data_IF_482209807338
#
_entry.id   IF_482209807338
#
_cell.length_a   1.000
_cell.length_b   1.000
_cell.length_c   1.000
_cell.angle_alpha   90.00
_cell.angle_beta   90.00
_cell.angle_gamma   90.00
#
_symmetry.space_group_name_H-M   'P 1'
#
loop_
_entity.id
_entity.type
_entity.pdbx_description
1 polymer ?
#
# COMPACT_ATOMS: atom_id res chain seq x y z
N UNK A 1 -20.83 6.24 -17.76
CA UNK A 1 -21.11 4.40 -18.26
C UNK A 1 -19.54 4.94 -19.18
N UNK A 2 -18.26 5.07 -18.20
CA UNK A 2 -16.60 5.54 -19.09
C UNK A 2 -16.53 4.02 -19.43
N UNK A 3 -16.59 3.94 -20.45
CA UNK A 3 -15.63 2.89 -20.99
C UNK A 3 -14.11 2.98 -20.81
N UNK A 4 -13.24 1.98 -20.16
CA UNK A 4 -12.24 1.99 -19.73
C UNK A 4 -11.67 1.23 -21.01
N UNK A 5 -10.85 2.11 -21.57
CA UNK A 5 -9.96 1.72 -22.80
C UNK A 5 -8.97 0.20 -22.03
N UNK A 6 -9.56 -0.93 -22.83
CA UNK A 6 -8.69 -2.36 -22.85
C UNK A 6 -7.61 -2.03 -22.84
N UNK A 7 -6.96 -1.44 -23.60
CA UNK A 7 -5.75 -1.35 -23.54
C UNK A 7 -4.54 -0.64 -22.27
N UNK A 8 -5.42 -0.09 -21.43
CA UNK A 8 -4.72 0.65 -20.58
C UNK A 8 -4.24 -0.32 -19.34
N UNK A 9 -2.99 -0.78 -19.53
CA UNK A 9 -2.60 -1.70 -18.03
C UNK A 9 -2.50 -1.45 -16.56
N UNK A 10 -3.04 -1.84 -15.89
CA UNK A 10 -3.43 -2.07 -14.22
C UNK A 10 -1.67 -1.77 -13.76
N UNK A 11 -1.64 -0.70 -13.19
CA UNK A 11 -0.59 -0.29 -12.26
C UNK A 11 -0.42 -1.25 -11.32
N UNK A 12 0.85 -2.10 -10.99
CA UNK A 12 0.70 -3.14 -9.97
C UNK A 12 1.90 -2.61 -8.68
N UNK A 13 0.49 -2.70 -7.51
CA UNK A 13 0.84 -2.05 -6.94
C UNK A 13 1.70 -3.27 -5.56
N UNK A 14 2.72 -3.47 -4.78
CA UNK A 14 3.22 -4.16 -4.08
C UNK A 14 3.09 -3.42 -2.50
N UNK A 15 2.56 -4.71 -1.45
CA UNK A 15 2.53 -3.80 -0.36
C UNK A 15 3.37 -4.72 0.81
N UNK A 16 4.11 -4.41 1.63
CA UNK A 16 5.07 -5.15 2.25
C UNK A 16 5.11 -4.77 3.83
N UNK A 17 5.09 -6.09 4.47
CA UNK A 17 4.65 -6.14 5.81
C UNK A 17 6.08 -7.19 6.47
N UNK A 18 6.06 -7.56 7.67
CA UNK A 18 7.00 -8.63 8.44
C UNK A 18 6.61 -9.58 8.00
N UNK A 19 5.59 -10.32 8.74
CA UNK A 19 5.22 -11.66 8.37
C UNK A 19 3.68 -11.75 7.09
N UNK A 20 3.59 -11.06 6.26
CA UNK A 20 2.57 -10.55 5.84
C UNK A 20 1.01 -11.65 5.77
N UNK A 21 0.94 -11.30 7.21
CA UNK A 21 -0.59 -12.10 7.91
C UNK A 21 -1.56 -10.69 8.30
N UNK A 22 -1.32 -10.16 8.49
CA UNK A 22 -2.12 -8.64 9.17
C UNK A 22 -1.54 -7.38 8.12
N UNK A 23 -0.56 -6.42 8.30
CA UNK A 23 -0.77 -5.24 7.97
C UNK A 23 -0.68 -5.17 6.29
N UNK A 24 0.21 -5.90 5.65
CA UNK A 24 0.45 -5.78 4.14
C UNK A 24 -0.65 -6.33 3.37
N UNK A 25 -1.65 -7.46 3.70
CA UNK A 25 -2.60 -8.81 3.18
C UNK A 25 -4.18 -7.26 3.72
N UNK A 26 -3.99 -6.58 4.85
CA UNK A 26 -5.03 -5.33 4.95
C UNK A 26 -5.29 -3.95 3.55
N UNK A 27 -3.37 -3.86 3.65
CA UNK A 27 -3.39 -2.92 2.78
C UNK A 27 -3.61 -3.73 1.50
N UNK A 28 -3.44 -4.44 0.89
CA UNK A 28 -3.83 -5.15 -0.40
C UNK A 28 -5.31 -5.12 -0.77
N UNK A 29 -6.03 -5.41 0.08
CA UNK A 29 -7.35 -5.54 -0.17
C UNK A 29 -7.91 -4.10 0.04
N UNK A 30 -7.88 -3.81 0.54
CA UNK A 30 -8.25 -2.12 1.10
C UNK A 30 -8.00 -1.89 -0.11
N UNK A 31 -6.74 -1.48 -0.81
CA UNK A 31 -6.49 -0.25 -2.45
C UNK A 31 -7.37 -1.34 -3.02
N UNK A 32 -7.12 -2.42 -3.33
CA UNK A 32 -8.05 -3.31 -4.18
C UNK A 32 -9.47 -2.90 -4.06
N UNK A 33 -9.78 -2.37 -2.80
CA UNK A 33 -11.17 -1.86 -3.14
C UNK A 33 -11.56 -0.43 -2.94
N UNK A 34 -10.59 0.43 -2.98
CA UNK A 34 -10.76 2.02 -3.12
C UNK A 34 -9.95 2.29 -4.45
N UNK A 35 -9.65 1.67 -5.08
CA UNK A 35 -8.70 2.00 -6.66
C UNK A 35 -8.80 0.57 -7.79
N UNK A 36 -9.42 1.58 -9.21
CA UNK A 36 -9.93 0.82 -9.38
C UNK A 36 -8.74 0.59 -10.77
N UNK A 37 -8.58 -0.07 -11.67
CA UNK A 37 -7.23 -0.12 -12.67
C UNK A 37 -5.75 -0.46 -12.00
N UNK A 38 -5.97 -1.21 -10.85
CA UNK A 38 -4.58 -1.64 -10.33
C UNK A 38 -4.52 -2.95 -9.78
N UNK A 39 -3.59 -3.51 -10.31
CA UNK A 39 -3.27 -5.03 -9.66
C UNK A 39 -2.64 -4.71 -8.53
N UNK A 40 -3.07 -5.14 -6.92
CA UNK A 40 -2.20 -5.04 -6.18
C UNK A 40 -2.21 -6.54 -5.52
N UNK A 41 -0.58 -6.38 -4.74
CA UNK A 41 -0.43 -7.77 -4.04
C UNK A 41 0.73 -7.34 -3.12
N UNK A 42 0.52 -8.81 -1.88
CA UNK A 42 1.63 -8.39 -0.89
C UNK A 42 2.89 -9.00 -0.47
N UNK A 43 3.71 -9.02 0.12
CA UNK A 43 4.63 -9.81 0.35
C UNK A 43 5.37 -9.59 2.14
N UNK A 44 5.77 -10.36 2.55
CA UNK A 44 6.83 -10.51 4.07
C UNK A 44 7.94 -10.64 4.30
N UNK A 45 8.71 -9.58 4.53
CA UNK A 45 10.18 -10.05 4.55
C UNK A 45 10.67 -10.64 6.09
N UNK A 46 9.81 -11.49 6.41
CA UNK A 46 10.02 -12.56 7.31
C UNK A 46 8.78 -13.37 7.19
N UNK A 47 8.05 -13.61 5.79
CA UNK A 47 6.72 -14.12 5.75
C UNK A 47 6.46 -15.29 6.70
N UNK A 48 5.38 -15.44 7.10
CA UNK A 48 4.93 -17.27 7.56
C UNK A 48 4.18 -17.55 6.34
N UNK A 49 4.93 -18.08 5.19
CA UNK A 49 4.63 -18.44 4.22
C UNK A 49 3.54 -19.43 4.47
N UNK A 50 2.12 -19.75 3.41
CA UNK A 50 1.56 -20.64 3.43
C UNK A 50 0.29 -20.14 4.49
N UNK A 51 0.39 -19.34 5.54
CA UNK A 51 -0.83 -18.75 6.53
C UNK A 51 -1.68 -18.10 6.03
N UNK A 52 -2.89 -18.01 6.47
CA UNK A 52 -4.22 -16.91 6.11
C UNK A 52 -3.79 -15.81 6.45
N UNK A 53 -4.47 -14.60 6.36
CA UNK A 53 -4.72 -13.42 6.84
C UNK A 53 -4.71 -13.83 8.66
N UNK A 54 -4.22 -13.63 9.37
CA UNK A 54 -4.34 -13.28 11.03
C UNK A 54 -5.77 -13.28 11.50
N UNK A 55 -6.33 -14.38 11.81
CA UNK A 55 -7.87 -14.54 12.29
C UNK A 55 -8.49 -12.58 12.98
N UNK A 56 -8.16 -12.47 14.40
CA UNK A 56 -7.94 -10.54 14.43
C UNK A 56 -8.15 -9.50 13.16
N UNK A 57 -6.78 -9.89 12.51
CA UNK A 57 -7.06 -9.09 11.08
C UNK A 57 -7.65 -8.92 10.13
N UNK A 58 -8.07 -10.53 9.81
CA UNK A 58 -9.46 -11.04 9.26
C UNK A 58 -11.00 -10.44 9.78
N UNK A 59 -11.28 -10.91 11.04
CA UNK A 59 -12.28 -10.11 11.41
C UNK A 59 -12.78 -9.23 11.48
N UNK A 60 -11.86 -7.90 11.49
CA UNK A 60 -11.52 -6.40 11.54
C UNK A 60 -11.86 -6.04 9.75
N UNK A 61 -11.54 -6.85 8.88
CA UNK A 61 -11.31 -6.67 7.79
C UNK A 61 -12.99 -7.31 6.76
N UNK A 62 -13.55 -8.04 7.50
CA UNK A 62 -14.75 -8.84 7.07
C UNK A 62 -15.99 -7.97 7.76
N UNK A 63 -15.62 -7.23 9.04
CA UNK A 63 -16.29 -6.09 9.50
C UNK A 63 -16.46 -5.25 9.25
N UNK A 64 -15.84 -5.05 8.28
CA UNK A 64 -15.56 -3.77 7.27
C UNK A 64 -16.26 -3.93 5.87
N UNK A 65 -16.52 -5.25 5.71
CA UNK A 65 -17.28 -5.89 4.07
C UNK A 65 -15.64 -5.92 3.77
N UNK A 66 -14.97 -6.24 3.73
CA UNK A 66 -13.73 -6.70 3.00
C UNK A 66 -13.61 -7.77 3.26
N UNK A 67 -13.43 -8.46 2.14
CA UNK A 67 -12.82 -10.09 2.03
C UNK A 67 -11.30 -10.08 2.52
N UNK A 68 -11.21 -11.42 3.56
CA UNK A 68 -10.02 -11.92 4.14
C UNK A 68 -9.75 -13.13 3.33
N UNK A 69 -10.94 -13.93 2.83
CA UNK A 69 -10.73 -15.38 1.94
C UNK A 69 -9.85 -15.67 1.01
N UNK A 70 -9.74 -16.46 0.69
CA UNK A 70 -8.35 -17.09 -0.57
C UNK A 70 -7.06 -16.30 -0.30
N UNK A 71 -6.62 -15.82 0.66
CA UNK A 71 -5.24 -15.57 0.87
C UNK A 71 -3.93 -16.64 1.15
N UNK A 72 -3.15 -16.25 0.90
CA UNK A 72 -1.92 -16.92 1.43
C UNK A 72 -0.45 -16.27 1.19
N UNK A 73 0.37 -16.01 3.10
CA UNK A 73 1.34 -15.28 2.51
C UNK A 73 2.20 -15.81 2.18
N UNK A 74 3.46 -14.82 1.32
CA UNK A 74 4.33 -15.13 0.70
C UNK A 74 5.53 -14.45 1.18
N UNK A 75 7.45 -15.03 0.86
CA UNK A 75 7.80 -14.05 1.23
C UNK A 75 8.22 -13.19 0.21
N UNK A 76 8.98 -12.04 0.30
CA UNK A 76 9.26 -11.29 0.00
C UNK A 76 10.32 -11.49 -1.54
N UNK A 77 10.27 -11.64 -2.44
CA UNK A 77 11.27 -11.84 -3.13
C UNK A 77 11.52 -10.39 -4.72
N UNK A 78 13.03 -10.49 -4.98
CA UNK A 78 13.47 -9.15 -5.74
C UNK A 78 12.75 -8.82 -6.66
N UNK A 79 11.89 -10.32 -7.09
CA UNK A 79 11.22 -9.97 -8.50
C UNK A 79 10.01 -9.50 -7.98
N UNK A 80 9.15 -9.47 -7.18
CA UNK A 80 8.03 -8.95 -6.40
C UNK A 80 8.65 -7.51 -6.66
N UNK A 81 9.40 -6.96 -6.20
CA UNK A 81 9.71 -5.81 -5.82
C UNK A 81 9.88 -4.96 -7.66
N UNK A 82 11.01 -5.83 -8.05
CA UNK A 82 11.15 -5.02 -9.36
C UNK A 82 10.08 -5.49 -10.22
N UNK A 83 8.57 -5.98 -10.40
CA UNK A 83 8.05 -6.10 -11.39
C UNK A 83 6.70 -5.01 -10.44
N UNK A 84 6.97 -5.05 -9.30
CA UNK A 84 5.79 -3.46 -9.40
C UNK A 84 5.59 -2.16 -9.97
N UNK A 85 5.04 -1.53 -9.91
CA UNK A 85 5.00 -0.06 -10.47
C UNK A 85 5.20 0.69 -9.68
N UNK A 86 4.59 0.56 -8.16
CA UNK A 86 4.79 1.07 -7.09
C UNK A 86 4.79 0.11 -5.68
N UNK A 87 5.43 -0.05 -4.97
CA UNK A 87 5.98 -0.57 -4.04
C UNK A 87 5.60 0.23 -2.44
N UNK A 88 4.68 -0.23 -1.71
CA UNK A 88 3.83 0.56 -0.60
C UNK A 88 4.20 -0.30 0.74
N UNK A 89 5.18 0.16 1.15
CA UNK A 89 5.62 -0.45 2.84
C UNK A 89 4.71 0.01 4.17
N UNK A 90 4.66 -0.62 5.21
CA UNK A 90 4.01 -0.80 6.39
C UNK A 90 4.90 0.10 7.33
N UNK A 91 6.40 0.24 7.44
CA UNK A 91 6.91 0.66 7.89
C UNK A 91 8.85 1.54 7.04
N UNK A 92 9.35 1.96 7.57
CA UNK A 92 10.30 2.62 6.65
C UNK A 92 11.34 1.73 6.68
N UNK A 93 11.15 0.58 8.05
CA UNK A 93 12.21 -0.83 7.73
C UNK A 93 12.13 -1.39 6.94
N UNK A 94 10.60 -1.45 6.40
CA UNK A 94 10.34 -2.28 4.99
C UNK A 94 10.22 -1.65 3.84
N UNK A 95 10.26 -0.81 4.16
CA UNK A 95 11.21 0.28 2.76
C UNK A 95 12.24 0.56 2.16
N UNK A 96 13.15 0.00 3.45
CA UNK A 96 14.37 -0.01 3.52
C UNK A 96 14.58 -1.32 2.65
N UNK A 97 14.23 -2.78 3.22
CA UNK A 97 14.51 -4.29 2.83
C UNK A 97 13.73 -4.29 1.43
N UNK A 98 12.80 -3.35 0.94
CA UNK A 98 12.46 -3.59 -0.67
C UNK A 98 13.40 -2.61 -1.25
N UNK A 99 13.87 -1.82 -0.84
CA UNK A 99 15.29 -1.08 -1.77
C UNK A 99 16.79 -1.87 -1.97
N UNK A 100 16.52 -2.45 -0.88
CA UNK A 100 17.67 -3.61 -0.81
C UNK A 100 17.52 -4.16 -1.57
N UNK A 101 16.38 -5.13 -1.83
CA UNK A 101 16.41 -6.27 -2.72
C UNK A 101 16.25 -6.39 -3.76
N UNK A 102 15.79 -4.97 -4.57
CA UNK A 102 15.96 -4.15 -5.51
C UNK A 102 16.39 -2.57 -5.70
N UNK A 103 17.25 -1.92 -6.19
CA UNK A 103 18.20 -0.26 -5.95
C UNK A 103 17.15 0.05 -6.44
N UNK A 104 16.72 -0.36 -8.03
CA UNK A 104 16.10 0.24 -9.26
C UNK A 104 14.91 0.79 -8.92
N UNK A 105 14.00 0.22 -7.54
CA UNK A 105 13.06 -0.05 -7.02
C UNK A 105 12.86 1.47 -5.87
N UNK A 106 13.69 2.47 -5.93
CA UNK A 106 14.24 3.77 -5.17
C UNK A 106 13.43 4.24 -5.33
N UNK A 107 12.95 5.18 -6.38
CA UNK A 107 11.61 6.54 -7.04
C UNK A 107 10.52 5.80 -7.23
N UNK A 108 10.31 4.69 -6.57
CA UNK A 108 8.83 4.39 -6.35
C UNK A 108 8.70 3.31 -5.37
N UNK A 109 9.39 3.51 -4.15
CA UNK A 109 9.20 2.86 -3.15
C UNK A 109 8.70 3.74 -2.00
N UNK A 110 7.72 3.41 -1.39
CA UNK A 110 7.16 4.78 -0.28
C UNK A 110 6.83 4.01 1.07
N UNK A 111 6.53 4.79 2.08
CA UNK A 111 5.61 3.72 3.19
C UNK A 111 4.14 4.28 2.84
N UNK A 112 3.23 3.57 2.98
CA UNK A 112 1.74 3.75 2.80
C UNK A 112 1.22 4.63 3.39
N UNK A 113 1.73 5.71 4.37
CA UNK A 113 1.05 6.80 5.47
C UNK A 113 2.06 7.99 4.84
N UNK A 114 3.71 7.69 3.74
CA UNK A 114 3.58 8.68 3.29
C UNK A 114 3.54 9.11 2.39
N UNK A 115 2.77 8.41 1.33
CA UNK A 115 2.19 8.38 0.06
C UNK A 115 1.27 9.12 0.68
N UNK A 116 -0.01 8.33 1.26
CA UNK A 116 -1.13 9.41 1.30
C UNK A 116 -0.64 10.72 1.63
N UNK A 117 0.23 11.06 2.16
CA UNK A 117 0.51 12.53 2.77
C UNK A 117 0.96 13.30 1.60
N UNK A 118 1.67 12.82 1.06
CA UNK A 118 2.36 13.59 -0.03
C UNK A 118 1.47 13.39 -1.26
N UNK A 119 0.58 12.67 -1.40
CA UNK A 119 -0.84 12.65 -2.23
C UNK A 119 -1.40 13.71 -1.68
N UNK A 120 -1.93 14.05 -0.74
CA UNK A 120 -2.86 15.54 -0.39
C UNK A 120 -2.20 16.62 -0.24
N UNK A 121 -0.64 16.66 -0.38
CA UNK A 121 -0.04 17.79 -0.53
C UNK A 121 0.45 18.10 -1.89
N UNK A 122 0.05 17.10 -2.74
CA UNK A 122 0.53 17.44 -4.20
C UNK A 122 -0.87 17.84 -4.72
N UNK A 123 -1.88 17.38 -4.18
CA UNK A 123 -3.43 17.72 -4.44
C UNK A 123 -4.10 17.09 -5.75
N UNK A 124 -5.29 16.62 -5.86
CA UNK A 124 -6.02 16.44 -6.84
C UNK A 124 -6.01 16.86 -8.47
N UNK A 125 -5.63 18.09 -8.23
CA UNK A 125 -6.44 19.37 -9.31
C UNK A 125 -4.78 19.31 -10.28
N UNK A 126 -3.70 19.16 -9.38
CA UNK A 126 -2.15 18.63 -10.22
C UNK A 126 -2.41 17.15 -10.79
N UNK A 127 -2.77 16.63 -10.56
CA UNK A 127 -2.76 15.29 -11.27
C UNK A 127 -3.75 14.90 -12.55
N UNK A 128 -4.13 16.22 -13.06
CA UNK A 128 -4.87 16.10 -14.28
C UNK A 128 -6.19 15.40 -14.50
N UNK A 129 -6.72 15.25 -15.71
CA UNK A 129 -7.74 13.81 -16.16
C UNK A 129 -7.17 12.79 -15.90
N UNK A 130 -8.25 11.83 -15.89
CA UNK A 130 -7.71 10.03 -16.50
C UNK A 130 -8.43 9.33 -15.73
N UNK A 131 -7.66 8.30 -15.95
CA UNK A 131 -8.15 6.68 -14.81
C UNK A 131 -7.11 7.20 -13.60
N UNK A 132 -7.83 6.21 -12.45
CA UNK A 132 -7.03 6.16 -10.91
C UNK A 132 -5.63 5.74 -11.56
N UNK A 133 -5.53 4.60 -12.72
CA UNK A 133 -4.28 4.67 -13.08
C UNK A 133 -3.02 5.26 -13.81
N UNK A 134 -3.77 6.80 -14.32
CA UNK A 134 -2.98 7.74 -14.87
C UNK A 134 -2.76 8.44 -13.72
N UNK A 135 -3.93 8.82 -12.86
CA UNK A 135 -3.16 9.60 -11.49
C UNK A 135 -2.23 8.92 -10.92
N UNK A 136 -1.93 7.97 -10.34
CA UNK A 136 -1.22 7.19 -10.04
C UNK A 136 0.05 6.97 -10.35
N UNK A 137 0.20 6.92 -12.02
CA UNK A 137 1.84 7.22 -12.73
C UNK A 137 2.07 8.25 -12.62
N UNK A 138 1.03 9.60 -12.30
CA UNK A 138 1.13 11.01 -12.22
C UNK A 138 1.79 11.38 -10.78
N UNK A 139 1.28 10.68 -10.27
CA UNK A 139 1.31 11.08 -8.90
C UNK A 139 2.95 10.54 -8.36
N UNK A 140 3.50 9.60 -8.40
CA UNK A 140 4.55 9.12 -8.04
C UNK A 140 5.92 9.97 -8.48
N UNK A 141 6.16 10.45 -9.46
CA UNK A 141 7.35 11.56 -9.26
C UNK A 141 7.36 12.69 -9.08
N UNK A 142 5.45 13.20 -8.80
CA UNK A 142 5.66 14.13 -8.16
C UNK A 142 5.86 14.27 -6.66
N UNK A 143 4.94 12.96 -5.85
CA UNK A 143 5.50 12.70 -4.45
C UNK A 143 7.09 12.56 -4.31
N UNK A 144 8.10 12.12 -4.90
CA UNK A 144 9.50 12.22 -5.15
C UNK A 144 9.54 13.97 -4.89
N UNK A 145 9.72 14.55 -5.57
CA UNK A 145 9.91 15.80 -5.45
C UNK A 145 9.44 16.25 -4.42
N UNK A 146 7.78 16.29 -3.73
CA UNK A 146 7.49 16.76 -2.24
C UNK A 146 7.95 16.11 -1.28
N UNK A 147 9.23 15.19 -1.31
CA UNK A 147 9.60 14.77 -0.19
C UNK A 147 10.26 15.65 0.73
N UNK A 148 10.85 16.51 0.41
CA UNK A 148 11.86 17.40 0.51
C UNK A 148 10.92 18.64 1.35
N UNK A 149 9.69 18.71 0.71
CA UNK A 149 9.10 20.09 1.65
C UNK A 149 8.12 19.81 2.69
N UNK A 150 7.56 18.45 2.58
CA UNK A 150 6.68 17.81 3.47
C UNK A 150 7.31 16.83 4.77
N UNK A 151 8.07 17.43 5.62
CA UNK A 151 8.92 16.75 6.61
C UNK A 151 8.48 16.44 7.64
N UNK A 152 7.82 15.01 7.53
CA UNK A 152 7.26 14.22 9.13
C UNK A 152 8.70 13.17 9.37
N UNK A 153 8.96 13.34 11.06
CA UNK A 153 9.86 12.05 11.39
C UNK A 153 9.10 10.65 10.98
N UNK A 154 10.23 9.97 10.25
CA UNK A 154 9.82 8.82 9.32
C UNK A 154 9.15 7.84 10.30
N UNK A 155 9.42 7.66 11.68
CA UNK A 155 8.91 6.97 12.20
C UNK A 155 7.07 7.27 12.64
N UNK A 156 7.04 8.13 11.93
CA UNK A 156 5.17 8.61 12.14
C UNK A 156 4.83 8.31 10.75
N UNK A 157 5.49 7.92 10.17
CA UNK A 157 4.69 6.90 8.98
C UNK A 157 4.56 5.71 9.17
N UNK A 158 5.26 5.16 9.99
CA UNK A 158 5.27 3.51 10.14
C UNK A 158 3.72 3.09 10.95
N UNK A 159 3.10 2.05 10.37
CA UNK A 159 1.89 1.19 11.11
C UNK A 159 2.57 -0.13 12.17
N UNK A 160 1.82 0.22 12.97
CA UNK A 160 2.19 -0.40 14.31
C UNK A 160 1.91 -2.10 14.02
N UNK A 161 3.08 -2.72 14.47
CA UNK A 161 3.28 -4.05 14.50
C UNK A 161 1.59 -4.68 15.39
N UNK A 162 0.98 -5.41 14.71
CA UNK A 162 0.00 -5.92 15.63
C UNK A 162 -0.05 -7.14 16.10
N UNK A 163 0.61 -8.19 15.52
CA UNK A 163 1.21 -9.40 15.79
C UNK A 163 1.58 -9.73 17.26
N UNK A 164 0.99 -10.91 17.69
CA UNK A 164 1.18 -11.31 19.40
C UNK A 164 1.13 -10.09 19.75
N UNK A 165 -0.27 -9.00 19.63
CA UNK A 165 -0.48 -7.96 20.42
C UNK A 165 -1.62 -7.72 20.56
N UNK A 166 -2.52 -7.15 22.25
CA UNK A 166 -3.44 -6.95 22.11
C UNK A 166 -4.60 -6.49 21.15
N UNK A 167 -6.07 -7.16 20.72
CA UNK A 167 -7.32 -6.48 19.91
C UNK A 167 -6.94 -5.12 19.76
N UNK A 168 -6.93 -4.42 20.56
CA UNK A 168 -6.68 -2.73 20.62
C UNK A 168 -5.66 -2.52 19.64
N UNK A 169 -4.40 -2.84 19.02
CA UNK A 169 -3.32 -2.46 18.80
C UNK A 169 -3.73 -3.34 17.05
N UNK A 170 -4.56 -4.20 17.33
CA UNK A 170 -4.95 -4.46 15.77
C UNK A 170 -5.77 -3.59 14.82
N UNK A 171 -6.80 -2.84 15.83
CA UNK A 171 -7.84 -1.93 15.52
C UNK A 171 -7.02 -0.65 14.93
N UNK A 172 -5.84 0.18 16.39
CA UNK A 172 -5.09 1.18 15.79
C UNK A 172 -4.57 0.50 14.60
N UNK A 173 -3.78 -0.33 14.27
CA UNK A 173 -3.45 -0.85 12.79
C UNK A 173 -3.94 -0.86 11.96
N UNK A 174 -5.07 -1.24 11.65
CA UNK A 174 -6.29 -1.20 10.11
C UNK A 174 -6.63 -0.59 10.48
N UNK A 175 -7.55 0.66 11.49
CA UNK A 175 -8.02 2.18 11.43
C UNK A 175 -6.42 3.22 10.27
N UNK A 176 -5.69 2.98 11.01
CA UNK A 176 -4.29 3.89 10.28
C UNK A 176 -4.49 3.02 8.96
N UNK A 177 -4.33 2.02 8.72
CA UNK A 177 -4.12 2.06 6.42
C UNK A 177 -5.54 2.38 6.40
N UNK A 178 -6.46 1.92 6.76
CA UNK A 178 -8.02 2.15 6.58
C UNK A 178 -7.67 3.86 5.72
N UNK A 179 -7.45 4.45 6.85
CA UNK A 179 -7.14 6.23 6.72
C UNK A 179 -6.12 6.36 5.43
N UNK A 180 -5.17 5.91 5.41
CA UNK A 180 -3.86 5.94 4.31
C UNK A 180 -4.35 5.48 3.34
N UNK A 181 -5.47 4.79 3.18
CA UNK A 181 -5.83 4.11 1.98
C UNK A 181 -7.02 5.01 1.49
N UNK A 182 -7.96 5.60 2.35
CA UNK A 182 -8.68 6.50 1.89
C UNK A 182 -8.32 7.86 1.47
N UNK A 183 -7.03 8.63 1.85
CA UNK A 183 -6.85 9.91 1.76
C UNK A 183 -5.74 9.53 0.02
N UNK A 184 -5.33 8.88 0.47
CA UNK A 184 -4.70 8.36 -0.86
C UNK A 184 -5.85 8.38 -2.39
N UNK A 185 -6.58 7.17 -2.04
CA UNK A 185 -7.79 7.13 -3.38
C UNK A 185 -8.68 8.37 -3.24
N UNK A 186 -8.84 9.30 -2.37
CA UNK A 186 -9.67 10.28 -2.45
C UNK A 186 -8.55 11.83 -3.20
N UNK A 187 -7.39 11.28 -3.31
CA UNK A 187 -6.34 12.12 -4.57
C UNK A 187 -6.56 11.62 -5.48
N UNK A 188 -6.57 9.94 -5.84
CA UNK A 188 -5.84 9.54 -7.21
C UNK A 188 -7.23 9.36 -7.72
N UNK A 189 -8.69 9.14 -7.08
CA UNK A 189 -9.84 8.52 -8.10
C UNK A 189 -10.25 9.75 -8.85
N UNK A 190 -10.92 10.02 -9.82
CA UNK A 190 -11.51 10.85 -10.69
C UNK A 190 -12.52 11.42 -10.34
#
# INVERSE_FOLDING_TARGET
MTDADPTAQPVRILTICTGNICRSPAAERLLRTHLDGVEVTSAGTGALVGEPIHPPMAALMTRAGIDADGFTARALASEHVRDADLVLALTVSHRSQAVVAWPGALRRTFTLRELARLAEHVGSDVLGEGTTADRLRALVPLAIRARGVVRVPPEDDDVVDPYRRPDAVYTQAYATIEDAVRRLAAVVTP
#
